data_IF_327077032406
#
_entry.id   IF_327077032406
#
_cell.length_a   1.000
_cell.length_b   1.000
_cell.length_c   1.000
_cell.angle_alpha   90.00
_cell.angle_beta   90.00
_cell.angle_gamma   90.00
#
_symmetry.space_group_name_H-M   'P 1'
#
loop_
_entity.id
_entity.type
_entity.pdbx_description
1 polymer ?
#
# COMPACT_ATOMS: atom_id res chain seq x y z
N UNK A 1 16.56 -17.98 13.00
CA UNK A 1 17.46 -18.52 11.85
C UNK A 1 18.20 -19.36 12.73
N UNK A 2 18.47 -19.49 13.91
CA UNK A 2 19.52 -20.37 14.72
C UNK A 2 18.37 -21.80 14.96
N UNK A 3 17.18 -21.67 14.58
CA UNK A 3 16.51 -22.94 15.24
C UNK A 3 16.26 -23.97 14.29
N UNK A 4 17.18 -23.85 12.65
CA UNK A 4 16.60 -24.86 11.76
C UNK A 4 17.68 -26.19 11.38
N UNK A 5 17.44 -26.86 11.98
CA UNK A 5 19.05 -28.21 12.17
C UNK A 5 19.06 -27.98 10.91
N UNK A 6 18.55 -27.94 9.73
CA UNK A 6 19.03 -28.89 7.78
C UNK A 6 19.38 -27.15 7.51
N UNK A 7 19.59 -26.31 8.06
CA UNK A 7 19.64 -25.04 7.58
C UNK A 7 18.97 -24.41 6.17
N UNK A 8 17.69 -24.75 6.51
CA UNK A 8 16.63 -24.53 4.85
C UNK A 8 16.40 -22.79 4.85
N UNK A 9 16.35 -22.40 6.28
CA UNK A 9 15.97 -20.82 6.50
C UNK A 9 16.79 -19.99 6.15
N UNK A 10 16.26 -19.16 4.90
CA UNK A 10 17.04 -18.16 4.03
C UNK A 10 16.55 -16.86 4.80
N UNK A 11 17.12 -16.08 5.08
CA UNK A 11 16.62 -14.55 4.98
C UNK A 11 15.76 -14.01 3.35
N UNK A 12 14.81 -13.73 4.04
CA UNK A 12 13.85 -13.07 2.63
C UNK A 12 13.82 -11.10 2.32
N UNK A 13 14.75 -10.70 3.66
CA UNK A 13 15.27 -9.12 3.42
C UNK A 13 17.03 -9.37 3.94
N UNK A 14 17.19 -8.11 3.15
CA UNK A 14 18.67 -7.69 3.88
C UNK A 14 18.76 -6.76 4.30
N UNK A 15 18.90 -6.59 5.91
CA UNK A 15 18.74 -5.41 6.79
C UNK A 15 19.72 -4.12 6.52
N UNK A 16 19.22 -3.15 6.31
CA UNK A 16 20.16 -1.82 5.52
C UNK A 16 20.12 -0.94 6.72
N UNK A 17 20.94 -0.23 7.28
CA UNK A 17 20.98 1.08 8.44
C UNK A 17 20.54 2.27 7.17
N UNK A 18 19.96 3.46 8.05
CA UNK A 18 19.40 4.32 7.37
C UNK A 18 20.48 5.25 6.45
N UNK A 19 21.41 5.38 6.69
CA UNK A 19 22.85 5.33 6.44
C UNK A 19 23.03 4.91 5.03
N UNK A 20 23.09 3.42 5.47
CA UNK A 20 23.39 2.52 3.73
C UNK A 20 22.16 2.93 2.63
N UNK A 21 21.04 2.86 3.43
CA UNK A 21 19.68 3.24 2.57
C UNK A 21 19.40 4.31 1.81
N UNK A 22 20.06 5.53 2.49
CA UNK A 22 20.31 6.81 1.97
C UNK A 22 21.29 6.92 0.82
N UNK A 23 22.31 5.92 0.89
CA UNK A 23 23.49 5.89 -0.14
C UNK A 23 22.81 5.32 -1.12
N UNK A 24 22.14 4.33 -1.07
CA UNK A 24 21.71 3.31 -1.83
C UNK A 24 20.44 4.19 -2.78
N UNK A 25 19.67 4.29 -2.35
CA UNK A 25 18.72 5.46 -2.95
C UNK A 25 18.81 7.10 -3.53
N UNK A 26 20.16 7.65 -3.54
CA UNK A 26 20.66 9.07 -3.99
C UNK A 26 21.61 8.82 -5.23
N UNK A 27 21.92 7.19 -5.24
CA UNK A 27 22.37 6.90 -6.70
C UNK A 27 21.87 6.97 -7.54
N UNK A 28 20.23 7.29 -7.71
CA UNK A 28 19.50 7.44 -8.63
C UNK A 28 18.68 8.67 -8.58
N UNK A 29 19.13 10.05 -8.12
CA UNK A 29 18.55 11.04 -7.74
C UNK A 29 18.63 11.55 -9.33
N UNK A 30 19.38 11.51 -10.13
CA UNK A 30 19.53 12.27 -11.52
C UNK A 30 18.32 11.38 -11.99
N UNK A 31 18.06 10.44 -12.36
CA UNK A 31 16.63 9.67 -12.73
C UNK A 31 15.41 9.67 -12.13
N UNK A 32 15.82 9.86 -11.27
CA UNK A 32 14.12 10.89 -10.32
C UNK A 32 13.89 12.24 -10.91
N UNK A 33 15.25 13.16 -10.78
CA UNK A 33 14.71 14.78 -11.20
C UNK A 33 14.30 14.25 -12.92
N UNK A 34 14.95 13.55 -13.55
CA UNK A 34 14.82 13.63 -14.93
C UNK A 34 13.43 13.19 -15.43
N UNK A 35 13.22 12.10 -14.65
CA UNK A 35 11.39 11.14 -15.32
C UNK A 35 10.39 12.32 -14.02
N UNK A 36 10.66 12.42 -13.23
CA UNK A 36 9.62 13.18 -12.24
C UNK A 36 8.65 12.07 -11.39
N UNK A 37 10.33 11.02 -10.97
CA UNK A 37 9.99 9.85 -10.17
C UNK A 37 10.54 10.00 -8.92
N UNK A 38 10.73 8.89 -7.86
CA UNK A 38 10.55 9.06 -6.79
C UNK A 38 11.17 7.89 -5.66
N UNK A 39 10.94 8.09 -4.51
CA UNK A 39 11.21 6.54 -3.68
C UNK A 39 9.65 6.33 -3.64
N UNK A 40 9.38 5.14 -3.08
CA UNK A 40 8.21 4.54 -2.34
C UNK A 40 8.75 3.74 -1.57
N UNK A 41 7.72 4.27 -0.53
CA UNK A 41 7.59 3.21 0.50
C UNK A 41 6.33 2.31 0.84
N UNK A 42 7.15 0.72 0.66
CA UNK A 42 5.89 -0.05 0.36
C UNK A 42 6.39 -1.74 1.50
N UNK A 43 5.82 -2.46 1.11
CA UNK A 43 6.32 -3.63 1.84
C UNK A 43 5.34 -4.33 3.05
N UNK A 44 5.64 -4.67 3.87
CA UNK A 44 4.31 -4.42 5.15
C UNK A 44 3.69 -2.97 5.21
N UNK A 45 3.08 -2.52 6.25
CA UNK A 45 2.57 -1.74 6.13
C UNK A 45 4.00 -0.80 6.55
N UNK A 46 4.26 0.12 5.71
CA UNK A 46 4.98 1.16 5.89
C UNK A 46 4.83 2.20 7.18
N UNK A 47 3.97 2.88 7.43
CA UNK A 47 3.12 3.58 8.38
C UNK A 47 3.56 3.52 9.69
N UNK A 48 3.80 1.51 10.26
CA UNK A 48 3.89 1.70 11.38
C UNK A 48 4.75 1.50 11.81
N UNK A 49 6.04 1.57 10.71
CA UNK A 49 7.41 1.87 11.46
C UNK A 49 7.92 3.29 10.61
N UNK A 50 7.10 3.99 10.65
CA UNK A 50 7.56 5.52 9.43
C UNK A 50 8.22 6.25 10.44
N UNK A 51 8.39 5.94 12.18
CA UNK A 51 9.25 7.27 12.52
C UNK A 51 10.40 6.66 13.03
N UNK A 52 10.97 5.51 12.19
CA UNK A 52 12.34 4.49 12.17
C UNK A 52 13.05 5.44 11.07
N UNK A 53 12.16 6.21 9.73
CA UNK A 53 12.03 6.16 8.88
C UNK A 53 12.59 7.90 8.49
N UNK A 54 12.24 8.68 9.66
CA UNK A 54 12.09 9.84 9.84
C UNK A 54 13.71 10.36 9.20
N UNK A 55 14.85 10.09 9.82
CA UNK A 55 16.08 10.65 9.04
C UNK A 55 16.11 10.85 7.58
N UNK A 56 15.54 9.27 7.12
CA UNK A 56 15.69 8.84 5.94
C UNK A 56 15.17 9.83 4.81
N UNK A 57 13.54 10.31 5.22
CA UNK A 57 12.99 10.71 5.10
C UNK A 57 13.20 12.50 4.70
N UNK A 58 13.70 13.04 5.66
CA UNK A 58 14.26 14.19 6.23
C UNK A 58 15.78 14.87 5.02
N UNK A 59 16.26 13.54 5.07
CA UNK A 59 17.11 13.78 3.67
C UNK A 59 16.77 13.58 2.20
N UNK A 60 15.90 12.46 2.41
CA UNK A 60 15.21 12.97 0.60
C UNK A 60 14.69 14.34 0.82
N UNK A 61 13.69 14.64 1.56
CA UNK A 61 13.51 16.03 1.72
C UNK A 61 14.36 17.06 1.21
N UNK A 62 15.43 17.30 2.04
CA UNK A 62 16.40 18.12 1.33
C UNK A 62 17.18 18.06 -0.01
N UNK A 63 17.35 16.55 -0.17
CA UNK A 63 17.42 16.25 -1.80
C UNK A 63 16.09 16.65 -2.58
N UNK A 64 15.26 17.19 -2.40
CA UNK A 64 14.15 17.08 -3.29
C UNK A 64 13.39 16.01 -3.86
N UNK A 65 13.97 14.74 -3.31
CA UNK A 65 13.47 13.49 -3.94
C UNK A 65 11.65 13.29 -3.67
N UNK A 66 10.90 13.20 -4.39
CA UNK A 66 9.06 12.70 -4.47
C UNK A 66 9.43 11.94 -3.47
N UNK A 67 8.70 11.79 -2.64
CA UNK A 67 8.30 10.70 -1.14
C UNK A 67 6.74 9.77 -1.64
N UNK A 68 6.69 8.81 -1.97
CA UNK A 68 5.24 8.18 -2.27
C UNK A 68 5.47 6.64 -1.08
N UNK A 69 3.90 6.90 -0.06
CA UNK A 69 3.75 5.70 0.82
C UNK A 69 2.76 5.31 -0.11
N UNK A 70 2.48 4.20 0.11
CA UNK A 70 1.81 2.98 0.08
C UNK A 70 1.62 2.31 1.39
N UNK A 71 0.05 2.19 1.95
CA UNK A 71 -0.23 1.76 3.74
C UNK A 71 -1.33 1.62 3.65
N UNK A 72 -2.44 1.07 4.71
CA UNK A 72 -3.59 0.83 4.57
C UNK A 72 -4.05 2.02 5.60
N UNK A 73 -3.37 2.80 5.82
CA UNK A 73 -3.55 3.72 7.26
C UNK A 73 -4.12 3.77 8.29
N UNK A 74 -3.82 2.29 8.77
CA UNK A 74 -3.99 1.39 10.06
C UNK A 74 -2.77 1.78 10.69
N UNK A 75 -3.22 3.18 11.57
CA UNK A 75 -1.97 3.62 12.44
C UNK A 75 -2.80 4.44 13.81
N UNK A 76 -2.95 4.23 14.65
CA UNK A 76 -3.13 4.45 15.85
C UNK A 76 -2.45 5.66 16.29
N UNK A 77 -1.42 5.88 16.06
CA UNK A 77 -1.30 6.86 16.48
C UNK A 77 -0.83 8.13 15.64
N UNK A 78 -1.63 9.07 16.06
CA UNK A 78 -2.49 10.14 15.05
C UNK A 78 -1.18 11.38 15.08
N UNK A 79 -0.04 11.39 16.02
CA UNK A 79 1.01 12.65 16.26
C UNK A 79 1.63 12.16 15.27
N UNK A 80 2.43 10.69 14.85
CA UNK A 80 3.37 9.99 14.24
C UNK A 80 3.01 10.21 12.69
N UNK A 81 1.38 9.70 12.82
CA UNK A 81 0.71 10.25 10.99
C UNK A 81 0.71 12.16 10.82
N UNK A 82 0.55 12.66 11.14
CA UNK A 82 0.66 14.15 11.50
C UNK A 82 2.14 14.29 10.97
N UNK A 83 3.31 13.84 11.85
CA UNK A 83 4.73 14.29 11.47
C UNK A 83 4.82 13.52 10.28
N UNK A 84 4.73 12.64 9.54
CA UNK A 84 4.57 12.15 8.31
C UNK A 84 4.34 12.85 7.31
N UNK A 85 3.35 13.60 7.47
CA UNK A 85 2.63 14.44 6.45
C UNK A 85 3.43 15.51 5.54
N UNK A 86 4.75 16.05 6.93
CA UNK A 86 5.91 16.83 6.11
C UNK A 86 6.70 16.18 4.56
N UNK A 87 6.73 15.04 5.12
CA UNK A 87 7.94 14.21 4.60
C UNK A 87 6.92 13.55 3.01
N UNK A 88 6.02 13.15 3.08
CA UNK A 88 5.12 12.59 2.08
C UNK A 88 4.49 13.29 0.61
N UNK A 89 5.18 13.16 -0.14
CA UNK A 89 4.32 14.07 -1.58
C UNK A 89 3.30 13.39 -1.71
N UNK A 90 3.05 11.77 -1.78
CA UNK A 90 1.97 11.42 -2.45
C UNK A 90 1.48 10.14 -1.65
N UNK A 91 -0.15 9.91 -0.70
CA UNK A 91 -0.10 8.77 -0.40
C UNK A 91 -1.00 7.82 -1.00
N UNK A 92 -0.61 6.57 -1.58
CA UNK A 92 -1.25 5.31 -1.95
C UNK A 92 -2.53 4.78 -1.19
N UNK A 93 -3.42 4.98 -1.07
CA UNK A 93 -4.01 4.49 0.62
C UNK A 93 -5.20 2.91 -0.11
N UNK A 94 -4.25 2.09 -0.10
CA UNK A 94 -4.59 0.34 -0.21
C UNK A 94 -5.80 -0.26 1.06
N UNK A 95 -6.99 -0.24 -0.04
CA UNK A 95 -8.11 -0.62 0.93
C UNK A 95 -8.65 -1.74 0.98
N UNK A 96 -8.62 -2.36 2.06
CA UNK A 96 -8.57 -3.47 2.25
C UNK A 96 -10.00 -3.96 3.06
N UNK A 97 -10.79 -4.56 2.37
CA UNK A 97 -12.43 -4.44 2.51
C UNK A 97 -12.45 -6.11 2.32
N UNK A 98 -11.79 -7.32 2.62
CA UNK A 98 -11.60 -8.25 3.76
C UNK A 98 -11.76 -8.55 4.68
N UNK A 99 -12.30 -8.51 6.04
CA UNK A 99 -13.04 -8.64 6.72
C UNK A 99 -12.07 -9.34 7.66
N UNK A 100 -12.22 -10.93 7.42
CA UNK A 100 -11.57 -11.97 7.63
C UNK A 100 -10.07 -11.70 8.23
N UNK A 101 -9.31 -10.36 7.51
CA UNK A 101 -7.68 -10.46 7.70
C UNK A 101 -7.08 -9.35 8.30
N UNK A 102 -8.52 -8.79 9.18
CA UNK A 102 -8.06 -7.12 9.39
C UNK A 102 -8.91 -7.12 11.57
N UNK A 103 -7.98 -6.35 11.96
CA UNK A 103 -9.04 -6.16 13.08
C UNK A 103 -9.87 -5.42 13.10
N UNK A 104 -10.94 -5.75 14.06
CA UNK A 104 -11.92 -5.01 13.79
C UNK A 104 -12.53 -3.94 14.38
N UNK A 105 -11.36 -3.32 14.62
CA UNK A 105 -11.06 -1.82 14.46
C UNK A 105 -10.56 -0.84 13.14
N UNK A 106 -10.13 -1.93 12.06
CA UNK A 106 -9.55 -1.42 10.99
C UNK A 106 -10.40 -0.12 10.57
N UNK A 107 -11.40 -0.28 10.06
CA UNK A 107 -12.24 0.76 9.64
C UNK A 107 -12.41 2.14 10.04
N UNK A 108 -12.50 1.65 11.36
CA UNK A 108 -12.63 3.47 12.43
C UNK A 108 -11.83 4.12 12.44
N UNK A 109 -10.68 3.12 12.63
CA UNK A 109 -8.96 3.90 12.50
C UNK A 109 -8.40 4.55 10.75
N UNK A 110 -8.67 3.54 10.21
CA UNK A 110 -8.57 4.16 8.70
C UNK A 110 -9.55 5.41 8.31
N UNK A 111 -10.89 5.03 8.80
CA UNK A 111 -11.99 6.23 8.05
C UNK A 111 -11.05 7.23 8.71
N UNK A 112 -10.69 7.42 10.41
CA UNK A 112 -10.16 8.54 11.12
C UNK A 112 -8.79 9.44 10.69
N UNK A 113 -8.31 8.67 10.34
CA UNK A 113 -6.99 8.93 9.43
C UNK A 113 -6.82 9.65 8.19
N UNK A 114 -7.95 8.82 7.69
CA UNK A 114 -8.14 9.28 6.13
C UNK A 114 -8.94 10.85 5.86
N UNK A 115 -10.06 10.83 6.88
CA UNK A 115 -10.49 12.34 7.29
C UNK A 115 -9.43 13.09 7.77
N UNK A 116 -8.45 13.04 8.74
CA UNK A 116 -7.69 13.67 8.88
C UNK A 116 -6.78 14.44 7.89
N UNK A 117 -5.83 13.05 7.19
CA UNK A 117 -5.40 13.52 6.11
C UNK A 117 -5.50 14.62 4.92
N UNK A 118 -7.18 14.36 4.93
CA UNK A 118 -8.06 14.99 3.62
C UNK A 118 -8.03 16.35 4.25
N UNK A 119 -8.21 17.17 5.84
CA UNK A 119 -8.25 18.34 6.24
C UNK A 119 -7.14 19.05 5.89
N UNK A 120 -5.50 17.98 6.16
CA UNK A 120 -4.47 18.32 5.80
C UNK A 120 -4.03 19.02 4.38
N UNK A 121 -5.19 18.52 3.25
CA UNK A 121 -5.07 18.93 2.41
C UNK A 121 -4.18 17.97 1.10
N UNK A 122 -3.18 17.17 1.53
CA UNK A 122 -2.48 15.84 0.80
C UNK A 122 -2.88 15.34 -0.24
N UNK A 123 -1.89 15.03 -0.94
CA UNK A 123 -2.50 14.10 -1.90
C UNK A 123 -2.59 12.78 -1.68
N UNK A 124 -3.63 12.51 -2.30
CA UNK A 124 -4.09 10.88 -2.35
C UNK A 124 -5.11 10.32 -2.82
N UNK A 125 -4.12 9.04 -3.49
CA UNK A 125 -4.90 7.86 -4.30
C UNK A 125 -5.26 6.71 -3.64
N UNK A 126 -6.23 6.13 -4.24
CA UNK A 126 -6.43 4.82 -3.78
C UNK A 126 -6.63 3.52 -4.15
N UNK A 127 -6.02 2.26 -3.59
CA UNK A 127 -6.16 1.26 -4.56
C UNK A 127 -6.75 0.30 -4.04
N UNK A 128 -7.15 -1.02 -4.53
CA UNK A 128 -7.78 -1.85 -4.25
C UNK A 128 -7.39 -2.92 -5.06
N UNK A 129 -7.02 -4.24 -4.05
CA UNK A 129 -6.57 -5.80 -5.09
C UNK A 129 -7.49 -6.22 -4.89
N UNK A 130 -8.05 -6.63 -6.14
CA UNK A 130 -9.84 -7.19 -6.22
C UNK A 130 -8.95 -8.93 -6.25
N UNK A 131 -10.25 -9.53 -5.13
CA UNK A 131 -9.95 -11.15 -5.06
C UNK A 131 -11.91 -11.56 -5.82
N UNK A 132 -11.93 -12.74 -5.99
CA UNK A 132 -13.00 -13.82 -6.52
C UNK A 132 -14.01 -13.46 -5.73
N UNK A 133 -13.69 -13.40 -4.45
CA UNK A 133 -14.87 -13.19 -3.32
C UNK A 133 -15.35 -12.09 -3.25
N UNK A 134 -14.79 -10.99 -3.43
CA UNK A 134 -15.86 -9.54 -2.85
C UNK A 134 -17.12 -9.15 -4.30
N UNK A 135 -17.95 -8.76 -3.17
CA UNK A 135 -19.23 -8.27 -4.22
C UNK A 135 -19.10 -6.93 -4.26
N UNK A 136 -19.63 -6.43 -5.76
CA UNK A 136 -19.33 -4.91 -6.42
C UNK A 136 -20.36 -4.34 -5.64
N UNK A 137 -21.72 -4.35 -5.20
CA UNK A 137 -22.32 -3.40 -4.62
C UNK A 137 -21.75 -3.30 -3.22
N UNK A 138 -20.87 -4.54 -2.03
CA UNK A 138 -20.63 -4.16 -1.17
C UNK A 138 -19.46 -3.12 -0.79
N UNK A 139 -18.67 -3.30 -1.93
CA UNK A 139 -17.55 -2.34 -2.08
C UNK A 139 -18.03 -1.12 -2.56
N UNK A 140 -18.82 -0.90 -3.69
CA UNK A 140 -19.81 0.44 -3.82
C UNK A 140 -19.93 1.22 -3.08
N UNK A 141 -21.14 0.69 -1.89
CA UNK A 141 -21.28 0.80 -0.44
C UNK A 141 -20.17 1.73 -0.04
N UNK A 142 -19.22 1.05 0.15
CA UNK A 142 -17.90 1.62 1.11
C UNK A 142 -16.96 2.40 0.32
N UNK A 143 -17.07 2.31 -0.92
CA UNK A 143 -16.30 3.65 -1.46
C UNK A 143 -16.85 4.83 -1.19
N UNK A 144 -18.71 4.96 -1.70
CA UNK A 144 -19.07 6.15 -1.41
C UNK A 144 -19.22 6.39 0.12
N UNK A 145 -19.18 5.57 1.53
CA UNK A 145 -19.46 5.89 2.84
C UNK A 145 -17.98 6.52 2.84
N UNK A 146 -16.86 6.12 2.45
CA UNK A 146 -15.68 7.15 1.70
C UNK A 146 -15.17 7.90 1.48
N UNK A 147 -16.60 8.61 0.47
CA UNK A 147 -16.43 9.88 -0.38
C UNK A 147 -14.76 9.04 -1.41
N UNK A 148 -14.88 8.23 -1.87
CA UNK A 148 -13.82 8.11 -2.58
C UNK A 148 -14.34 8.10 -4.35
N UNK A 149 -14.06 8.29 -5.12
CA UNK A 149 -14.54 9.21 -6.38
C UNK A 149 -13.97 8.33 -7.65
N UNK A 150 -12.52 8.23 -7.23
CA UNK A 150 -11.34 7.21 -8.25
C UNK A 150 -10.61 6.55 -7.38
N UNK A 151 -10.21 5.17 -7.99
CA UNK A 151 -9.86 3.86 -7.91
C UNK A 151 -9.03 3.01 -8.62
N UNK A 152 -7.95 3.07 -8.17
CA UNK A 152 -6.95 2.28 -8.86
C UNK A 152 -7.42 0.49 -9.01
N UNK A 153 -7.61 0.02 -9.52
CA UNK A 153 -8.08 -1.47 -9.70
C UNK A 153 -6.87 -2.55 -9.80
N UNK A 154 -6.14 -3.29 -8.90
CA UNK A 154 -5.53 -4.17 -9.34
C UNK A 154 -5.95 -5.90 -9.58
N UNK A 155 -5.96 -6.45 -10.60
CA UNK A 155 -6.62 -8.12 -10.05
C UNK A 155 -5.18 -8.81 -9.54
N UNK A 156 -5.80 -9.82 -8.32
CA UNK A 156 -4.81 -10.50 -7.63
C UNK A 156 -4.68 -11.87 -8.10
N UNK A 157 -3.22 -11.76 -8.28
CA UNK A 157 -2.35 -12.84 -9.44
C UNK A 157 -1.73 -13.90 -7.96
N UNK A 158 -0.94 -14.85 -8.97
CA UNK A 158 -0.47 -16.07 -8.16
C UNK A 158 0.74 -15.66 -7.98
N UNK A 159 1.37 -14.99 -7.85
CA UNK A 159 2.95 -14.50 -7.69
C UNK A 159 3.18 -14.71 -6.48
N UNK A 160 2.56 -14.39 -5.50
CA UNK A 160 2.62 -15.37 -4.04
C UNK A 160 2.86 -16.75 -3.65
N UNK A 161 2.38 -17.58 -4.48
CA UNK A 161 2.39 -19.00 -4.23
C UNK A 161 3.28 -19.49 -3.66
N UNK A 162 4.67 -19.03 -4.58
CA UNK A 162 6.46 -19.48 -4.46
C UNK A 162 6.46 -19.13 -3.16
N UNK A 163 6.47 -18.33 -2.10
CA UNK A 163 6.67 -17.59 -0.95
C UNK A 163 5.54 -18.49 0.01
N UNK A 164 4.32 -18.69 -0.07
CA UNK A 164 3.64 -19.40 0.66
C UNK A 164 4.12 -20.94 0.99
N UNK A 165 4.75 -21.63 -0.66
CA UNK A 165 5.33 -22.59 -0.84
C UNK A 165 6.71 -22.42 0.28
N UNK A 166 7.38 -22.09 -0.01
CA UNK A 166 8.69 -21.54 1.22
C UNK A 166 8.36 -21.62 2.17
N UNK A 167 7.61 -21.29 3.11
CA UNK A 167 6.84 -20.88 3.95
C UNK A 167 6.22 -22.40 4.51
N UNK A 168 6.20 -23.44 3.92
CA UNK A 168 4.72 -24.77 4.20
C UNK A 168 2.99 -24.17 4.44
N UNK A 169 2.94 -22.77 4.17
CA UNK A 169 1.86 -22.19 3.99
C UNK A 169 0.62 -22.89 2.85
N UNK A 170 -0.61 -23.13 3.20
CA UNK A 170 -1.48 -23.74 1.90
C UNK A 170 -1.53 -22.18 1.29
N UNK A 171 -1.47 -21.91 0.28
CA UNK A 171 -1.92 -21.14 -0.81
C UNK A 171 -3.23 -20.95 -1.40
N UNK A 172 -3.99 -19.47 -0.61
CA UNK A 172 -5.34 -19.91 -1.18
C UNK A 172 -6.29 -19.34 -2.46
N UNK A 173 -6.15 -19.66 -3.37
CA UNK A 173 -6.57 -19.56 -5.10
C UNK A 173 -7.70 -18.35 -4.43
N UNK A 174 -7.19 -16.95 -4.52
CA UNK A 174 -8.05 -15.81 -5.02
C UNK A 174 -7.79 -14.90 -5.95
N UNK A 175 -7.33 -15.68 -7.13
CA UNK A 175 -7.11 -15.23 -8.65
C UNK A 175 -8.77 -14.78 -9.11
N UNK A 176 -9.11 -13.82 -9.56
CA UNK A 176 -10.48 -13.79 -10.34
C UNK A 176 -10.16 -14.26 -11.51
N UNK A 177 -11.37 -14.86 -12.40
CA UNK A 177 -11.51 -15.48 -13.47
C UNK A 177 -11.55 -13.67 -14.74
N UNK A 178 -11.20 -13.82 -15.47
CA UNK A 178 -11.32 -12.52 -16.24
C UNK A 178 -12.36 -11.69 -16.34
N UNK A 179 -13.73 -12.93 -16.59
CA UNK A 179 -14.70 -12.43 -16.47
C UNK A 179 -15.00 -11.42 -15.10
N UNK A 180 -15.05 -12.54 -13.90
CA UNK A 180 -15.54 -12.03 -13.23
C UNK A 180 -14.79 -10.07 -12.60
N UNK A 181 -13.44 -9.91 -12.97
CA UNK A 181 -12.90 -8.98 -12.86
C UNK A 181 -13.40 -7.81 -13.59
N UNK A 182 -13.56 -8.01 -15.02
CA UNK A 182 -14.54 -7.08 -16.04
C UNK A 182 -15.69 -6.67 -15.68
N UNK A 183 -16.48 -7.97 -14.80
CA UNK A 183 -17.99 -7.98 -14.43
C UNK A 183 -17.45 -6.56 -13.05
N UNK A 184 -16.51 -6.72 -12.17
CA UNK A 184 -16.24 -6.16 -11.29
C UNK A 184 -16.28 -4.39 -11.85
N UNK A 185 -14.94 -4.69 -12.46
CA UNK A 185 -14.68 -2.95 -13.42
C UNK A 185 -16.32 -2.38 -13.94
N UNK A 186 -16.32 -3.33 -14.52
CA UNK A 186 -18.24 -2.41 -14.94
C UNK A 186 -19.36 -2.17 -14.10
N UNK A 187 -19.28 -2.67 -12.78
CA UNK A 187 -19.74 -2.33 -11.84
C UNK A 187 -19.81 -0.77 -11.34
N UNK A 188 -18.32 -0.83 -10.61
CA UNK A 188 -17.49 0.49 -10.11
C UNK A 188 -18.26 1.39 -11.26
N UNK A 189 -17.92 1.35 -12.35
CA UNK A 189 -17.94 2.64 -13.73
C UNK A 189 -19.22 2.92 -13.58
N UNK A 190 -20.50 1.67 -13.18
CA UNK A 190 -21.75 1.72 -13.40
C UNK A 190 -22.29 2.99 -12.25
N UNK A 191 -21.66 2.17 -11.35
CA UNK A 191 -21.54 3.38 -9.71
C UNK A 191 -21.24 4.67 -9.66
N UNK A 192 -20.57 5.24 -10.67
CA UNK A 192 -19.77 6.63 -11.10
C UNK A 192 -18.52 6.48 -10.75
N UNK A 193 -17.49 5.47 -10.02
CA UNK A 193 -16.30 5.48 -9.83
C UNK A 193 -16.01 5.50 -10.78
N UNK A 194 -14.08 6.16 -10.85
CA UNK A 194 -13.37 6.57 -11.70
C UNK A 194 -12.14 5.58 -11.65
N UNK A 195 -12.41 4.64 -12.91
CA UNK A 195 -11.59 3.11 -12.22
C UNK A 195 -10.44 3.67 -13.63
N UNK A 196 -9.05 3.80 -12.62
CA UNK A 196 -7.70 3.38 -13.23
C UNK A 196 -7.22 2.14 -13.58
N UNK A 197 -7.36 1.31 -14.48
CA UNK A 197 -6.68 0.17 -14.53
C UNK A 197 -5.03 0.31 -14.25
N UNK A 198 -4.19 -0.09 -13.79
CA UNK A 198 -3.07 -0.80 -14.24
C UNK A 198 -2.68 -1.57 -14.97
N UNK A 199 -1.75 -1.02 -16.30
CA UNK A 199 -1.53 -1.71 -17.52
C UNK A 199 -0.14 -2.93 -16.77
N UNK A 200 -0.72 -4.06 -16.38
CA UNK A 200 0.35 -5.13 -16.29
C UNK A 200 1.20 -5.50 -17.09
#
# INVERSE_FOLDING_TARGET
>A
LEHCPFGVSEATSHPLSVEELTVYLLRDKSVYQLSGGGVTFSGGDPIIHISELFPLLEKLKEEQIHCTIETTLYCKDSAILLESVSYINEWIVDLKFQKENYREDYDDVMTFNLRLLRNLGVNISFRLVFVESMEADEIVERLKKLGVLSLEVLKCHALAESKYTKLGLPFRHYVPSTKSYLDFITALLMAGVDVKELAL
#
